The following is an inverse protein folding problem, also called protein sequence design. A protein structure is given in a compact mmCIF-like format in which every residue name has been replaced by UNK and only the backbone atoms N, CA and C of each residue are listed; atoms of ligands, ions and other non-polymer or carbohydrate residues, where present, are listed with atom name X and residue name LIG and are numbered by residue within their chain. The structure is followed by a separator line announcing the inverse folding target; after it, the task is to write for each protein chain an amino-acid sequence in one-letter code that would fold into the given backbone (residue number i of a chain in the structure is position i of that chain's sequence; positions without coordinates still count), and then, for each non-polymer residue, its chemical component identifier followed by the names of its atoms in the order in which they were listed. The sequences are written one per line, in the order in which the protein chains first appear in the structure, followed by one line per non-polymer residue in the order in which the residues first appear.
data_IF_997082955106
#
_entry.id   IF_997082955106
#
_cell.length_a   1.000
_cell.length_b   1.000
_cell.length_c   1.000
_cell.angle_alpha   90.00
_cell.angle_beta   90.00
_cell.angle_gamma   90.00
#
_symmetry.space_group_name_H-M   'P 1'
#
loop_
_entity.id
_entity.type
_entity.pdbx_description
1 polymer ?
#
# COMPACT_ATOMS: atom_id res chain seq x y z
N UNK A 1 -13.23 7.89 -10.86
CA UNK A 1 -12.45 8.16 -9.10
C UNK A 1 -13.56 8.41 -8.77
N UNK A 2 -14.26 10.20 -8.85
CA UNK A 2 -14.82 10.98 -7.87
C UNK A 2 -16.31 10.79 -9.25
N UNK A 3 -17.72 10.62 -8.31
CA UNK A 3 -18.58 10.69 -8.91
C UNK A 3 -18.53 12.35 -9.67
N UNK A 4 -19.26 12.55 -11.04
CA UNK A 4 -19.24 13.82 -11.38
C UNK A 4 -21.20 13.82 -11.43
N UNK A 5 -21.82 12.61 -12.00
CA UNK A 5 -23.08 13.06 -12.34
C UNK A 5 -24.31 11.84 -11.29
N UNK A 6 -25.25 12.38 -10.91
CA UNK A 6 -26.15 11.04 -10.20
C UNK A 6 -27.13 11.59 -10.93
N UNK A 7 -27.63 10.22 -11.01
CA UNK A 7 -29.02 9.88 -12.02
C UNK A 7 -30.31 8.79 -11.29
N UNK A 8 -31.51 9.54 -10.92
CA UNK A 8 -32.93 8.71 -10.36
C UNK A 8 -32.85 8.08 -10.59
N UNK A 9 -33.85 6.97 -9.87
CA UNK A 9 -34.02 5.56 -10.49
C UNK A 9 -34.97 5.49 -11.57
N UNK A 10 -35.53 6.69 -12.30
CA UNK A 10 -36.16 6.80 -13.58
C UNK A 10 -35.17 7.42 -14.60
N UNK A 11 -34.16 7.55 -14.03
CA UNK A 11 -32.88 8.18 -15.51
C UNK A 11 -32.84 9.78 -15.59
N UNK A 12 -33.63 10.74 -14.89
CA UNK A 12 -33.45 12.12 -14.40
C UNK A 12 -32.12 12.36 -13.76
N UNK A 13 -31.12 13.80 -14.26
CA UNK A 13 -30.10 13.54 -13.24
C UNK A 13 -30.69 14.87 -12.05
N UNK A 14 -29.95 13.79 -11.23
CA UNK A 14 -30.54 15.09 -9.97
C UNK A 14 -29.18 15.52 -9.41
N UNK A 15 -28.35 15.44 -9.87
CA UNK A 15 -26.77 16.06 -9.30
C UNK A 15 -26.08 16.47 -10.10
N UNK A 16 -24.86 17.50 -10.50
CA UNK A 16 -23.76 17.68 -11.50
C UNK A 16 -22.76 18.20 -10.89
N UNK A 17 -21.61 17.63 -10.49
CA UNK A 17 -20.51 18.65 -10.19
C UNK A 17 -19.15 18.42 -10.86
N UNK A 18 -18.43 19.86 -11.25
CA UNK A 18 -17.37 19.69 -11.88
C UNK A 18 -16.71 20.19 -10.34
N UNK A 19 -15.58 19.55 -10.61
CA UNK A 19 -14.21 19.44 -9.51
C UNK A 19 -12.81 20.02 -9.84
N UNK A 20 -12.21 20.66 -9.50
CA UNK A 20 -10.52 20.82 -9.72
C UNK A 20 -9.75 19.24 -9.22
N UNK A 21 -8.89 19.73 -9.86
CA UNK A 21 -7.34 17.99 -9.93
C UNK A 21 -7.79 17.93 -8.06
N UNK A 22 -8.25 18.74 -7.02
CA UNK A 22 -8.45 18.65 -5.75
C UNK A 22 -9.86 18.56 -5.15
N UNK A 23 -10.40 18.30 -5.64
CA UNK A 23 -11.92 18.00 -5.67
C UNK A 23 -12.90 19.34 -5.53
N UNK A 24 -11.88 20.15 -5.36
CA UNK A 24 -12.71 21.39 -4.75
C UNK A 24 -13.34 22.29 -6.16
N UNK A 25 -14.92 22.46 -6.18
CA UNK A 25 -16.36 22.66 -6.48
C UNK A 25 -15.87 23.55 -6.99
N UNK A 26 -15.89 23.62 -8.66
CA UNK A 26 -15.82 24.55 -9.50
C UNK A 26 -17.14 25.01 -9.98
N UNK A 27 -18.40 24.28 -10.52
CA UNK A 27 -19.91 24.63 -10.63
C UNK A 27 -20.43 23.35 -10.05
N UNK A 28 -22.19 23.76 -9.04
CA UNK A 28 -23.05 22.79 -9.17
C UNK A 28 -23.84 23.25 -9.82
N UNK A 29 -24.08 21.96 -10.56
CA UNK A 29 -25.80 22.21 -11.16
C UNK A 29 -26.98 21.33 -10.72
N UNK A 30 -26.55 21.52 -9.33
CA UNK A 30 -27.59 20.44 -8.23
C UNK A 30 -29.27 21.32 -9.00
N UNK A 31 -30.52 20.96 -8.58
CA UNK A 31 -31.47 21.23 -8.69
C UNK A 31 -31.47 21.88 -7.63
N UNK A 32 -32.89 22.97 -7.38
CA UNK A 32 -32.51 23.74 -5.74
C UNK A 32 -33.96 22.41 -5.48
N UNK A 33 -34.46 21.74 -5.74
CA UNK A 33 -35.30 20.69 -5.17
C UNK A 33 -34.64 19.75 -4.66
N UNK A 34 -33.32 19.21 -5.09
CA UNK A 34 -32.33 17.98 -4.83
C UNK A 34 -32.43 17.88 -3.37
N UNK A 35 -33.59 16.75 -2.93
CA UNK A 35 -32.88 16.56 -1.80
C UNK A 35 -31.99 15.56 -1.30
N UNK A 36 -31.32 15.19 -2.85
CA UNK A 36 -30.16 13.68 -2.45
C UNK A 36 -28.87 14.71 -3.18
N UNK A 37 -27.81 14.55 -2.03
CA UNK A 37 -26.87 15.00 -2.77
C UNK A 37 -25.49 13.57 -2.53
N UNK A 38 -24.48 14.44 -3.13
CA UNK A 38 -23.46 12.96 -3.03
C UNK A 38 -22.20 13.23 -2.53
N UNK A 39 -22.16 13.05 -1.61
CA UNK A 39 -20.80 13.41 -0.58
C UNK A 39 -19.84 12.66 -0.71
N UNK A 40 -19.94 11.45 -2.13
CA UNK A 40 -18.83 11.11 -2.33
C UNK A 40 -17.55 11.82 -3.60
N UNK A 41 -16.17 11.68 -2.88
CA UNK A 41 -14.98 12.63 -3.57
C UNK A 41 -14.09 11.61 -4.37
N UNK A 42 -13.36 11.83 -4.40
CA UNK A 42 -12.05 10.69 -4.81
C UNK A 42 -11.92 9.43 -3.87
N UNK A 43 -11.64 8.40 -4.82
CA UNK A 43 -11.64 7.02 -4.03
C UNK A 43 -11.50 6.94 -2.85
N UNK A 44 -12.35 6.71 -1.52
CA UNK A 44 -12.21 6.28 -0.30
C UNK A 44 -12.51 7.94 0.48
N UNK A 45 -13.01 8.33 -0.44
CA UNK A 45 -13.00 9.96 0.18
C UNK A 45 -14.92 10.57 0.44
N UNK A 46 -14.99 11.23 1.69
CA UNK A 46 -16.41 11.66 1.98
C UNK A 46 -16.69 13.39 2.38
N UNK A 47 -16.99 13.71 1.81
CA UNK A 47 -17.46 15.54 2.02
C UNK A 47 -17.88 15.68 3.22
N UNK A 48 -17.46 16.34 4.37
CA UNK A 48 -17.77 16.68 5.67
C UNK A 48 -18.73 18.08 5.33
N UNK A 49 -20.12 17.83 5.90
CA UNK A 49 -20.47 19.10 4.86
C UNK A 49 -20.46 20.57 6.00
N UNK A 50 -19.96 20.14 7.60
CA UNK A 50 -19.83 20.92 8.82
C UNK A 50 -18.30 21.81 8.31
N UNK A 51 -17.80 21.15 7.85
CA UNK A 51 -16.32 21.77 8.24
C UNK A 51 -15.90 22.21 6.21
N UNK A 52 -16.32 21.61 5.21
CA UNK A 52 -16.22 21.37 3.51
C UNK A 52 -15.01 20.79 3.52
N UNK A 53 -14.22 19.98 4.27
CA UNK A 53 -13.20 19.24 4.56
C UNK A 53 -13.40 17.58 3.61
N UNK A 54 -12.47 17.14 3.23
CA UNK A 54 -12.39 15.75 2.32
C UNK A 54 -11.95 14.57 3.84
N UNK A 55 -12.85 13.91 4.05
CA UNK A 55 -11.96 13.03 5.21
C UNK A 55 -12.18 11.58 4.20
N UNK A 56 -11.02 10.91 4.78
CA UNK A 56 -9.93 9.26 4.51
C UNK A 56 -10.07 8.79 5.69
N UNK A 57 -11.07 8.31 6.18
CA UNK A 57 -10.59 7.22 7.18
C UNK A 57 -10.12 7.63 8.57
N UNK A 58 -8.65 8.61 8.55
CA UNK A 58 -7.90 8.83 9.63
C UNK A 58 -7.39 10.16 9.25
N UNK A 59 -7.95 10.79 8.32
CA UNK A 59 -7.73 12.40 7.83
C UNK A 59 -8.48 13.00 7.25
N UNK A 60 -7.93 14.42 7.60
CA UNK A 60 -8.90 15.66 6.73
C UNK A 60 -8.00 16.00 5.56
N UNK A 61 -8.59 15.92 4.56
CA UNK A 61 -7.89 17.13 3.45
C UNK A 61 -8.45 18.31 3.19
N UNK A 62 -7.64 19.61 2.54
CA UNK A 62 -8.05 20.31 2.44
C UNK A 62 -7.62 20.43 0.95
N UNK A 63 -9.38 20.49 0.39
CA UNK A 63 -9.22 20.63 -1.31
C UNK A 63 -8.87 21.58 -1.97
N UNK A 64 -8.49 23.14 -1.18
CA UNK A 64 -8.25 24.35 -1.95
C UNK A 64 -6.69 24.17 -1.81
N UNK A 65 -6.12 23.23 -1.29
CA UNK A 65 -4.64 23.21 -1.06
C UNK A 65 -4.06 22.12 -1.29
N UNK A 66 -4.80 20.66 -1.93
CA UNK A 66 -4.03 20.02 -2.10
C UNK A 66 -3.75 18.41 -0.87
N UNK A 67 -3.55 19.46 0.40
CA UNK A 67 -2.92 18.79 1.28
C UNK A 67 -4.48 18.10 2.67
N UNK A 68 -3.77 17.24 3.50
CA UNK A 68 -3.96 16.76 4.40
C UNK A 68 -3.80 17.50 6.16
N UNK A 69 -4.70 17.95 6.67
CA UNK A 69 -4.56 18.72 7.68
C UNK A 69 -3.33 18.25 8.51
N UNK A 70 -3.71 16.77 9.12
CA UNK A 70 -2.52 16.30 9.63
C UNK A 70 -1.50 15.22 9.08
N UNK A 71 -0.72 15.40 9.55
CA UNK A 71 0.51 14.58 9.49
C UNK A 71 0.22 12.81 8.97
N UNK A 72 0.52 12.32 7.92
CA UNK A 72 0.36 11.18 7.67
C UNK A 72 0.64 10.41 9.13
N UNK A 73 -0.12 9.44 9.56
CA UNK A 73 0.10 8.53 10.76
C UNK A 73 1.35 7.61 10.49
N UNK A 74 1.74 7.11 9.28
CA UNK A 74 2.90 6.64 8.64
C UNK A 74 4.02 7.85 9.11
N UNK A 75 3.87 8.91 8.86
CA UNK A 75 4.82 10.42 9.18
C UNK A 75 5.85 9.71 7.64
N UNK A 76 7.29 10.35 7.54
CA UNK A 76 7.94 10.31 6.22
C UNK A 76 7.91 8.79 5.66
N UNK A 77 7.28 7.59 6.41
CA UNK A 77 6.39 6.47 5.77
C UNK A 77 5.88 6.71 4.99
N UNK A 78 4.73 7.39 5.01
CA UNK A 78 4.04 8.09 4.08
C UNK A 78 4.32 8.79 2.51
N UNK A 79 5.74 8.87 2.69
CA UNK A 79 6.55 10.11 1.41
C UNK A 79 7.23 11.55 2.39
N UNK A 80 7.72 12.02 1.30
CA UNK A 80 8.38 13.03 2.12
C UNK A 80 7.70 14.25 2.39
N UNK A 81 6.34 14.27 1.55
CA UNK A 81 5.58 15.28 2.03
C UNK A 81 4.72 14.45 3.26
N UNK A 82 4.51 14.30 4.79
CA UNK A 82 3.89 14.18 5.34
C UNK A 82 2.59 14.27 5.02
N UNK A 83 2.08 15.48 4.75
CA UNK A 83 0.57 16.39 4.28
C UNK A 83 0.03 16.10 2.81
N UNK A 84 1.10 15.42 2.09
CA UNK A 84 0.66 15.21 0.72
C UNK A 84 -0.73 14.30 0.33
N UNK A 85 -1.96 14.96 -0.31
CA UNK A 85 -2.66 13.77 -1.09
C UNK A 85 -1.98 13.14 -2.37
N UNK A 86 -2.12 11.55 -2.02
CA UNK A 86 -1.62 10.97 -3.25
C UNK A 86 -1.02 11.35 -4.60
N UNK A 87 0.51 11.09 -4.88
CA UNK A 87 1.18 11.49 -5.70
C UNK A 87 1.09 12.25 -7.49
N UNK A 88 -0.26 11.41 -7.06
CA UNK A 88 -0.90 11.11 -8.56
C UNK A 88 -3.13 10.73 -8.74
N UNK A 89 -3.49 12.29 -8.40
CA UNK A 89 -5.19 12.04 -7.89
C UNK A 89 -5.80 11.24 -9.04
N UNK A 90 -5.19 10.91 -9.94
CA UNK A 90 -6.08 11.09 -11.98
C UNK A 90 -5.07 9.30 -12.11
N UNK A 91 -4.06 9.06 -12.14
CA UNK A 91 -3.80 8.04 -12.85
C UNK A 91 -3.03 6.55 -11.82
N UNK A 92 -3.03 7.44 -10.51
CA UNK A 92 -2.65 6.15 -9.32
C UNK A 92 -3.62 5.28 -8.52
N UNK A 93 -4.09 4.43 -9.74
CA UNK A 93 -5.02 3.11 -8.69
C UNK A 93 -4.37 1.99 -9.35
N UNK A 94 -3.77 1.10 -7.85
CA UNK A 94 -3.63 -0.31 -7.99
C UNK A 94 -5.16 -1.14 -7.60
N UNK A 95 -5.59 -1.53 -8.59
CA UNK A 95 -6.79 -2.18 -7.73
C UNK A 95 -6.70 -3.22 -7.67
N UNK A 96 -5.62 -3.72 -7.46
CA UNK A 96 -5.39 -5.42 -6.81
C UNK A 96 -4.45 -5.75 -6.14
N UNK A 97 -3.27 -4.55 -6.37
CA UNK A 97 -2.15 -4.49 -5.17
C UNK A 97 -1.31 -5.37 -5.07
N UNK A 98 -1.25 -6.03 -6.81
CA UNK A 98 -0.21 -7.35 -7.04
C UNK A 98 0.85 -7.03 -8.47
N UNK A 99 1.29 -5.71 -8.66
CA UNK A 99 2.25 -5.25 -9.03
C UNK A 99 3.61 -6.06 -8.48
N UNK A 100 3.72 -6.59 -9.76
CA UNK A 100 5.43 -7.36 -9.37
C UNK A 100 5.04 -8.56 -8.27
N UNK A 101 3.94 -9.16 -7.88
CA UNK A 101 4.10 -10.25 -7.16
C UNK A 101 3.03 -10.99 -7.70
N UNK A 102 3.34 -12.76 -7.64
CA UNK A 102 2.39 -13.69 -8.37
C UNK A 102 2.68 -15.03 -6.98
N UNK A 103 1.63 -15.30 -6.50
CA UNK A 103 1.44 -16.44 -5.36
C UNK A 103 0.43 -17.31 -6.45
N UNK A 104 0.86 -18.96 -6.45
CA UNK A 104 0.65 -20.32 -7.00
C UNK A 104 1.05 -21.13 -6.06
N UNK A 105 -0.46 -21.82 -5.58
CA UNK A 105 -0.28 -23.14 -5.11
C UNK A 105 0.19 -24.59 -5.87
N UNK A 106 0.79 -25.12 -5.09
CA UNK A 106 1.82 -26.11 -5.85
C UNK A 106 1.47 -26.95 -5.04
N UNK A 107 1.43 -28.58 -5.38
CA UNK A 107 1.89 -30.29 -5.08
C UNK A 107 2.94 -30.48 -5.25
N UNK A 108 3.45 -29.80 -3.53
CA UNK A 108 4.76 -30.10 -3.31
C UNK A 108 4.77 -30.65 -1.53
N UNK A 109 5.87 -31.77 -1.14
CA UNK A 109 5.95 -31.90 -0.18
C UNK A 109 6.84 -30.82 0.70
N UNK A 110 7.47 -30.13 0.25
CA UNK A 110 8.66 -29.36 0.84
C UNK A 110 8.16 -27.94 1.38
N UNK A 111 7.28 -27.15 0.37
CA UNK A 111 6.53 -26.26 0.17
C UNK A 111 4.89 -26.10 -0.01
N UNK A 112 4.03 -25.00 0.36
CA UNK A 112 2.49 -25.16 -0.24
C UNK A 112 2.13 -23.88 -1.33
N UNK A 113 3.20 -23.18 -1.39
CA UNK A 113 3.34 -21.91 -2.04
C UNK A 113 4.36 -21.63 -3.38
N UNK A 114 4.51 -21.23 -4.28
CA UNK A 114 5.38 -19.99 -4.67
C UNK A 114 5.12 -19.04 -4.99
N UNK A 115 5.81 -17.99 -4.29
CA UNK A 115 5.62 -16.50 -4.56
C UNK A 115 7.11 -16.06 -5.36
N UNK A 116 6.61 -15.45 -6.59
CA UNK A 116 7.12 -14.66 -7.50
C UNK A 116 7.34 -13.50 -7.27
N UNK A 117 8.55 -13.12 -7.17
CA UNK A 117 8.54 -11.48 -6.93
C UNK A 117 9.59 -10.96 -8.07
N UNK A 118 9.10 -10.04 -9.08
CA UNK A 118 9.43 -9.50 -9.98
C UNK A 118 10.58 -8.60 -9.83
N UNK A 119 11.77 -8.87 -10.25
CA UNK A 119 12.82 -7.54 -10.45
C UNK A 119 13.32 -6.43 -10.97
N UNK A 120 11.79 -6.57 -12.07
CA UNK A 120 11.74 -5.31 -12.90
C UNK A 120 11.02 -4.07 -12.13
N UNK A 121 9.89 -4.59 -11.20
CA UNK A 121 9.43 -4.02 -10.95
C UNK A 121 9.93 -3.54 -9.24
N UNK A 122 10.37 -4.09 -8.63
CA UNK A 122 10.72 -3.54 -7.23
C UNK A 122 12.68 -4.46 -7.20
N UNK A 123 13.27 -3.83 -8.15
CA UNK A 123 15.15 -4.52 -8.34
C UNK A 123 15.75 -4.13 -7.50
N UNK A 124 15.75 -3.64 -6.09
CA UNK A 124 16.64 -3.18 -4.99
C UNK A 124 15.93 -4.50 -4.39
N UNK A 125 14.84 -4.45 -3.77
CA UNK A 125 14.33 -5.21 -2.65
C UNK A 125 14.48 -7.39 -3.29
N UNK A 126 14.35 -7.24 -4.71
CA UNK A 126 14.07 -8.77 -5.50
C UNK A 126 15.85 -9.02 -5.40
N UNK A 127 16.85 -8.67 -5.69
CA UNK A 127 18.10 -8.22 -5.73
C UNK A 127 18.72 -8.62 -4.47
N UNK A 128 18.29 -7.73 -3.19
CA UNK A 128 18.52 -7.87 -2.23
C UNK A 128 18.19 -10.02 -1.09
N UNK A 129 16.71 -9.78 -1.84
CA UNK A 129 16.42 -11.07 -1.11
C UNK A 129 17.32 -12.43 -2.27
N UNK A 130 17.69 -12.11 -3.10
CA UNK A 130 18.62 -12.74 -4.06
C UNK A 130 19.53 -13.19 -3.37
N UNK A 131 20.64 -11.83 -3.10
CA UNK A 131 21.83 -11.86 -2.55
C UNK A 131 21.72 -12.97 -1.00
N UNK A 132 20.69 -12.48 -0.47
CA UNK A 132 20.39 -13.18 0.94
C UNK A 132 20.17 -14.61 0.79
N UNK A 133 19.41 -14.93 -0.32
CA UNK A 133 19.19 -16.32 -0.46
C UNK A 133 20.67 -17.36 -0.70
N UNK A 134 21.45 -16.46 -1.82
CA UNK A 134 22.99 -17.35 -2.35
C UNK A 134 23.85 -16.97 -1.00
N UNK A 135 23.81 -15.95 -0.03
CA UNK A 135 24.22 -16.21 0.98
C UNK A 135 23.95 -17.00 2.25
N UNK A 136 22.96 -17.92 1.57
CA UNK A 136 22.68 -19.01 2.93
C UNK A 136 21.01 -18.67 3.65
N UNK A 137 20.95 -17.67 3.46
CA UNK A 137 19.72 -17.53 4.10
C UNK A 137 18.04 -18.19 3.61
N UNK A 138 17.16 -18.25 4.16
CA UNK A 138 16.06 -19.70 3.58
C UNK A 138 15.30 -19.10 2.34
N UNK A 139 14.90 -19.67 1.24
CA UNK A 139 14.54 -19.37 -0.01
C UNK A 139 12.91 -20.45 0.27
N UNK A 140 12.51 -20.97 1.51
CA UNK A 140 11.97 -21.44 1.98
C UNK A 140 11.45 -20.55 3.22
N UNK A 141 10.41 -20.16 3.19
CA UNK A 141 9.56 -19.59 4.34
C UNK A 141 8.30 -19.80 4.79
N UNK A 142 8.20 -19.61 6.19
CA UNK A 142 6.83 -20.14 6.99
C UNK A 142 6.01 -18.89 7.22
N UNK A 143 4.98 -18.91 6.99
CA UNK A 143 3.91 -17.85 7.46
C UNK A 143 3.80 -17.36 9.27
N UNK A 144 4.21 -16.73 9.36
CA UNK A 144 4.55 -16.68 11.16
C UNK A 144 4.41 -15.05 11.39
N UNK A 145 2.52 -14.35 11.17
CA UNK A 145 2.13 -12.78 11.57
C UNK A 145 2.40 -12.62 13.02
N UNK A 146 2.12 -13.28 13.95
CA UNK A 146 1.84 -13.07 15.21
C UNK A 146 3.38 -12.62 15.62
N UNK A 147 4.01 -13.03 15.23
CA UNK A 147 5.79 -12.87 15.83
C UNK A 147 6.36 -11.75 15.23
N UNK A 148 5.83 -10.86 14.29
CA UNK A 148 6.67 -10.05 13.37
C UNK A 148 6.97 -9.27 13.50
N UNK A 149 6.12 -8.29 14.53
CA UNK A 149 6.78 -7.76 15.95
C UNK A 149 8.50 -7.58 16.49
N UNK A 150 8.20 -9.09 16.84
CA UNK A 150 9.46 -9.12 17.72
C UNK A 150 9.86 -9.99 16.78
N UNK A 151 10.61 -10.58 15.85
CA UNK A 151 11.35 -10.39 14.60
C UNK A 151 11.98 -9.25 14.28
N UNK A 152 10.86 -8.33 14.14
CA UNK A 152 11.59 -7.13 13.45
C UNK A 152 12.23 -6.50 14.44
N UNK A 153 12.27 -6.73 15.38
CA UNK A 153 13.05 -5.84 16.81
C UNK A 153 14.21 -6.59 16.86
N UNK A 154 14.21 -7.95 16.91
CA UNK A 154 15.38 -8.73 16.67
C UNK A 154 16.58 -8.61 15.48
N UNK A 155 15.89 -8.63 14.45
CA UNK A 155 16.26 -8.42 13.21
C UNK A 155 17.51 -6.59 12.83
N UNK A 156 16.15 -5.85 13.28
CA UNK A 156 16.96 -4.56 13.38
C UNK A 156 17.48 -3.46 14.68
N UNK A 157 17.88 -4.79 15.45
CA UNK A 157 18.69 -4.17 16.31
C UNK A 157 20.32 -4.20 16.09
N UNK A 158 20.58 -2.90 16.42
CA UNK A 158 21.63 -2.11 16.56
C UNK A 158 22.03 -1.70 14.76
N UNK A 159 20.98 -1.78 13.96
CA UNK A 159 20.81 -1.17 12.50
C UNK A 159 20.88 -0.04 12.37
N UNK A 160 21.78 0.85 12.28
CA UNK A 160 21.47 2.46 12.33
C UNK A 160 20.20 2.79 10.74
N UNK A 161 19.47 3.54 11.18
CA UNK A 161 18.46 4.07 10.09
C UNK A 161 19.95 5.36 9.40
N UNK A 162 19.50 4.75 8.14
CA UNK A 162 20.21 5.97 7.08
C UNK A 162 19.13 6.65 6.51
N UNK A 163 19.15 8.14 6.61
CA UNK A 163 18.73 9.07 6.00
C UNK A 163 18.09 8.97 4.24
N UNK A 164 16.58 8.49 4.00
CA UNK A 164 16.22 8.68 2.36
C UNK A 164 16.55 6.87 1.96
N UNK A 165 16.61 5.99 2.88
CA UNK A 165 16.45 4.70 2.99
C UNK A 165 15.48 3.59 3.88
N UNK A 166 14.98 2.93 3.68
CA UNK A 166 14.63 1.93 4.41
C UNK A 166 15.27 0.76 4.77
N UNK A 167 15.71 0.03 5.72
CA UNK A 167 16.01 -1.21 6.31
C UNK A 167 15.45 -2.22 5.89
N UNK A 168 15.70 -2.64 4.51
CA UNK A 168 14.67 -4.03 3.97
C UNK A 168 15.46 -5.51 4.95
N UNK A 169 14.80 -6.97 4.96
CA UNK A 169 14.99 -7.35 5.51
C UNK A 169 14.89 -9.21 4.91
N UNK A 170 15.86 -9.67 5.18
CA UNK A 170 15.63 -11.23 4.51
C UNK A 170 16.09 -12.12 5.57
N UNK A 171 15.36 -13.59 6.03
CA UNK A 171 13.61 -13.15 5.67
C UNK A 171 13.31 -12.09 6.50
N UNK A 172 12.18 -11.75 5.72
CA UNK A 172 10.99 -10.75 6.14
C UNK A 172 10.25 -11.41 7.67
N UNK A 173 10.19 -10.32 8.44
CA UNK A 173 10.10 -10.58 10.00
C UNK A 173 8.21 -10.85 9.88
N UNK A 174 7.75 -11.55 8.97
CA UNK A 174 6.60 -12.02 9.07
C UNK A 174 6.34 -13.05 8.60
N UNK A 175 7.75 -13.72 8.33
CA UNK A 175 8.37 -15.20 8.75
C UNK A 175 9.34 -15.80 9.43
N UNK A 176 8.76 -17.30 9.78
CA UNK A 176 9.37 -17.50 11.31
C UNK A 176 11.08 -17.90 11.25
N UNK A 177 11.65 -17.82 10.21
CA UNK A 177 12.87 -17.62 9.65
C UNK A 177 13.49 -16.22 9.85
N UNK A 178 12.42 -15.14 10.09
CA UNK A 178 12.66 -13.97 10.40
C UNK A 178 13.52 -13.60 11.40
N UNK A 179 13.78 -12.17 11.90
CA UNK A 179 14.55 -11.72 12.94
C UNK A 179 15.79 -12.19 13.61
N UNK A 180 16.47 -12.94 14.49
CA UNK A 180 17.43 -12.95 14.73
C UNK A 180 18.50 -14.08 13.52
N UNK A 181 19.56 -12.65 13.01
CA UNK A 181 20.33 -13.22 11.65
C UNK A 181 20.03 -13.17 10.50
N UNK A 182 18.45 -12.39 10.64
CA UNK A 182 17.89 -12.09 9.11
C UNK A 182 19.02 -10.98 8.14
N UNK A 183 19.25 -11.05 7.15
CA UNK A 183 20.14 -10.26 5.93
C UNK A 183 19.74 -9.05 6.35
N UNK A 184 20.61 -7.60 6.29
CA UNK A 184 19.28 -6.31 6.43
C UNK A 184 20.31 -5.55 5.69
N UNK A 185 19.40 -4.99 4.45
CA UNK A 185 20.07 -3.96 3.13
C UNK A 185 19.38 -2.74 3.55
N UNK A 186 19.73 -1.08 2.79
CA UNK A 186 19.56 0.07 3.25
C UNK A 186 19.18 0.35 1.80
N UNK A 187 17.64 -0.22 1.33
CA UNK A 187 17.32 0.21 -0.32
C UNK A 187 16.19 1.51 -0.10
N UNK A 188 16.05 1.65 -1.51
CA UNK A 188 15.35 3.10 -1.43
C UNK A 188 13.59 2.50 -0.90
N UNK A 189 13.29 3.88 -0.19
CA UNK A 189 11.61 3.54 0.29
C UNK A 189 10.64 3.23 -0.27
N UNK A 190 11.12 3.48 -1.30
CA UNK A 190 9.81 3.71 -2.39
C UNK A 190 9.75 1.99 -3.23
N UNK A 191 10.97 1.21 -3.21
CA UNK A 191 10.94 0.22 -3.51
C UNK A 191 10.71 -0.88 -2.51
N UNK A 192 11.16 -0.69 -1.51
CA UNK A 192 10.90 -1.68 -0.11
C UNK A 192 9.27 -1.96 0.55
N UNK A 193 8.68 -0.59 0.15
CA UNK A 193 7.40 -0.22 0.33
C UNK A 193 6.66 -0.63 -1.01
N UNK A 194 6.94 -0.98 -1.44
CA UNK A 194 6.22 -0.98 -2.82
C UNK A 194 6.02 -2.89 -3.07
N UNK A 195 7.01 -3.27 -2.65
CA UNK A 195 7.45 -4.82 -2.52
C UNK A 195 7.22 -5.32 -1.05
N UNK A 196 6.74 -4.99 0.07
CA UNK A 196 6.17 -5.17 1.20
C UNK A 196 5.05 -5.21 0.88
N UNK A 197 4.19 -4.45 0.35
CA UNK A 197 2.54 -4.08 0.08
C UNK A 197 2.20 -5.29 -0.62
N UNK A 198 2.96 -5.57 -1.87
CA UNK A 198 2.50 -6.38 -2.97
C UNK A 198 2.84 -8.01 -2.52
N UNK A 199 4.14 -8.22 -1.81
CA UNK A 199 4.08 -9.45 -0.73
C UNK A 199 3.00 -9.93 0.36
N UNK A 200 3.37 -8.51 1.03
CA UNK A 200 1.74 -8.60 1.90
C UNK A 200 0.66 -8.63 1.71
N UNK A 201 0.36 -8.41 -0.06
CA UNK A 201 -1.82 -8.72 -0.17
C UNK A 201 -1.58 -9.70 -0.56
N UNK A 202 -0.16 -10.71 -1.55
CA UNK A 202 -0.29 -11.52 -2.29
C UNK A 202 -0.55 -13.04 -1.26
N UNK A 203 -0.18 -12.27 -0.04
CA UNK A 203 0.02 -13.59 0.92
C UNK A 203 -1.16 -13.11 1.86
N UNK A 204 -2.10 -12.18 1.77
CA UNK A 204 -2.92 -11.77 2.62
C UNK A 204 -3.88 -13.32 3.22
N UNK A 205 -4.19 -13.92 2.26
CA UNK A 205 -5.52 -15.46 2.66
C UNK A 205 -4.62 -16.37 2.39
N UNK A 206 -3.02 -16.25 2.67
CA UNK A 206 -2.55 -17.91 2.91
C UNK A 206 -2.32 -18.00 4.75
N UNK A 207 -2.60 -19.01 5.11
CA UNK A 207 -2.91 -19.31 6.05
C UNK A 207 -1.67 -19.25 7.46
N UNK A 208 -1.43 -19.00 8.65
CA UNK A 208 -0.64 -19.09 9.58
C UNK A 208 0.13 -20.65 9.17
N UNK A 209 1.30 -20.45 9.14
CA UNK A 209 2.56 -21.94 9.22
C UNK A 209 2.47 -22.42 8.01
N UNK A 210 1.86 -22.08 7.06
CA UNK A 210 1.59 -22.19 5.01
C UNK A 210 3.47 -21.64 5.22
N UNK A 211 4.15 -22.78 4.15
CA UNK A 211 5.31 -22.65 3.85
C UNK A 211 5.47 -21.91 2.15
N UNK A 212 6.11 -20.83 1.70
CA UNK A 212 6.52 -20.65 0.60
C UNK A 212 7.36 -20.41 -0.01
N UNK A 213 7.57 -21.10 -1.06
CA UNK A 213 8.76 -21.01 -1.75
C UNK A 213 9.27 -19.65 -2.41
N UNK A 214 10.28 -19.25 -2.41
CA UNK A 214 10.21 -17.71 -2.80
C UNK A 214 11.16 -17.72 -4.64
N UNK A 215 11.01 -17.25 -5.19
CA UNK A 215 11.26 -17.07 -6.68
C UNK A 215 11.53 -15.95 -7.10
N UNK A 216 12.40 -15.38 -7.63
CA UNK A 216 13.13 -13.87 -7.79
C UNK A 216 12.83 -14.31 -9.63
N UNK A 217 11.80 -13.14 -10.59
CA UNK A 217 11.56 -13.10 -11.76
C UNK A 217 12.50 -12.70 -12.53
N UNK A 218 13.01 -12.51 -13.64
CA UNK A 218 13.60 -11.35 -14.39
C UNK A 218 13.31 -10.37 -15.19
#
# INVERSE_FOLDING_TARGET
GAPQEMYSANGRKVWRRQRSLWGLAAANDASPDARESCDAGFMGQWQDEESGLWYNLHRYMDSRTGQYLSQDPLKLGGGLNTQSYVHDSVGWCDPVGLKGCILKEVDNEDYDFELRISKKEYPETAQHIENAINSGKADVVTIDRDNSAANRAKSLKGIPTKPGKDRDEWPMAMFKEGGTGADVEHISPSDNRGAGSSIGHALKNVDEGARVKIIIDE
#
